data_IF_040565861140
#
_entry.id   IF_040565861140
#
_cell.length_a   1.000
_cell.length_b   1.000
_cell.length_c   1.000
_cell.angle_alpha   90.00
_cell.angle_beta   90.00
_cell.angle_gamma   90.00
#
_symmetry.space_group_name_H-M   'P 1'
#
loop_
_entity.id
_entity.type
_entity.pdbx_description
1 polymer ?
#
# COMPACT_ATOMS: atom_id res chain seq x y z
N UNK A 1 1.78 -3.21 40.47
CA UNK A 1 2.54 -3.88 39.90
C UNK A 1 1.63 -4.47 38.94
N UNK A 2 1.65 -3.63 36.99
CA UNK A 2 0.65 -4.47 36.44
C UNK A 2 1.64 -5.58 35.41
N UNK A 3 1.08 -6.61 35.66
CA UNK A 3 1.44 -7.88 34.76
C UNK A 3 2.33 -7.82 33.73
N UNK A 4 3.00 -8.54 33.06
CA UNK A 4 3.42 -8.08 31.68
C UNK A 4 2.14 -8.96 30.73
N UNK A 5 1.52 -7.90 30.02
CA UNK A 5 0.69 -8.23 29.25
C UNK A 5 1.42 -9.84 27.69
N UNK A 6 1.40 -10.83 27.97
CA UNK A 6 1.61 -11.83 27.53
C UNK A 6 0.54 -11.85 26.73
N UNK A 7 1.12 -11.03 25.46
CA UNK A 7 0.61 -10.93 24.30
C UNK A 7 1.05 -12.50 23.65
N UNK A 8 0.03 -13.00 23.27
CA UNK A 8 -0.19 -14.66 22.42
C UNK A 8 1.33 -14.21 21.47
N UNK A 9 2.25 -14.96 21.85
CA UNK A 9 3.27 -15.60 21.10
C UNK A 9 2.70 -15.85 19.72
N UNK A 10 2.89 -14.97 18.58
CA UNK A 10 2.38 -15.80 16.91
C UNK A 10 2.85 -17.37 17.26
N UNK A 11 1.89 -17.87 16.49
CA UNK A 11 2.10 -19.52 16.13
C UNK A 11 3.11 -19.66 15.47
N UNK A 12 4.09 -20.23 15.08
CA UNK A 12 4.90 -20.75 14.09
C UNK A 12 4.58 -20.38 12.98
N UNK A 13 5.64 -19.72 12.15
CA UNK A 13 5.35 -19.82 10.66
C UNK A 13 4.87 -21.05 9.64
N UNK A 14 3.85 -21.56 9.10
CA UNK A 14 4.04 -22.96 8.34
C UNK A 14 4.64 -22.53 7.33
N UNK A 15 5.15 -23.47 6.91
CA UNK A 15 5.87 -23.57 5.73
C UNK A 15 5.14 -22.96 4.50
N UNK A 16 3.72 -23.31 3.80
CA UNK A 16 3.07 -22.26 3.19
C UNK A 16 2.83 -21.10 3.42
N UNK A 17 2.68 -20.74 4.96
CA UNK A 17 3.05 -19.16 5.26
C UNK A 17 3.95 -18.53 4.18
N UNK A 18 5.09 -18.98 4.43
CA UNK A 18 6.69 -18.65 4.15
C UNK A 18 6.84 -18.76 2.84
N UNK A 19 6.34 -19.48 2.37
CA UNK A 19 5.78 -19.86 0.69
C UNK A 19 5.08 -18.63 0.03
N UNK A 20 4.07 -18.51 0.86
CA UNK A 20 2.83 -17.08 0.51
C UNK A 20 3.38 -15.89 0.83
N UNK A 21 4.42 -15.79 1.47
CA UNK A 21 5.51 -14.42 1.98
C UNK A 21 6.18 -14.12 0.71
N UNK A 22 7.04 -15.14 0.39
CA UNK A 22 7.87 -15.34 -0.24
C UNK A 22 7.48 -14.65 -1.94
N UNK A 23 6.41 -15.41 -2.11
CA UNK A 23 5.36 -15.18 -3.35
C UNK A 23 5.27 -13.28 -3.70
N UNK A 24 4.72 -13.36 -2.22
CA UNK A 24 4.07 -11.36 -2.18
C UNK A 24 5.37 -10.64 -2.43
N UNK A 25 6.33 -10.92 -1.87
CA UNK A 25 7.79 -10.14 -1.96
C UNK A 25 8.37 -10.16 -3.15
N UNK A 26 8.27 -11.00 -3.96
CA UNK A 26 8.46 -11.41 -5.70
C UNK A 26 8.04 -10.85 -6.36
N UNK A 27 6.55 -10.80 -5.71
CA UNK A 27 5.89 -9.98 -6.83
C UNK A 27 5.54 -8.91 -6.79
N UNK A 28 6.04 -7.94 -5.62
CA UNK A 28 5.82 -6.41 -4.95
C UNK A 28 7.27 -6.21 -6.14
N UNK A 29 8.35 -6.95 -5.58
CA UNK A 29 9.76 -6.45 -6.03
C UNK A 29 9.42 -6.31 -7.28
N UNK A 30 8.96 -7.38 -7.84
CA UNK A 30 9.06 -7.72 -9.76
C UNK A 30 8.32 -6.33 -10.12
N UNK A 31 7.28 -6.10 -10.00
CA UNK A 31 5.91 -5.22 -10.40
C UNK A 31 6.61 -4.05 -9.78
N UNK A 32 7.57 -3.16 -9.14
CA UNK A 32 7.74 -2.63 -8.57
C UNK A 32 8.91 -1.92 -9.57
N UNK A 33 9.88 -2.91 -10.13
CA UNK A 33 10.73 -3.10 -11.04
C UNK A 33 10.40 -2.93 -12.35
N UNK A 34 10.10 -3.58 -13.07
CA UNK A 34 9.09 -3.55 -14.17
C UNK A 34 7.74 -2.40 -14.25
N UNK A 35 7.22 -2.06 -13.03
CA UNK A 35 6.29 -1.06 -13.21
C UNK A 35 7.00 0.03 -13.68
N UNK A 36 8.12 0.61 -12.71
CA UNK A 36 8.84 1.79 -12.88
C UNK A 36 9.11 1.69 -14.13
N UNK A 37 9.66 0.83 -14.67
CA UNK A 37 10.60 1.00 -16.00
C UNK A 37 9.58 0.69 -17.29
N UNK A 38 8.40 0.58 -17.15
CA UNK A 38 7.51 0.36 -18.33
C UNK A 38 6.40 0.60 -18.21
N UNK A 39 5.61 1.44 -16.66
CA UNK A 39 4.76 2.56 -16.81
C UNK A 39 5.45 3.71 -17.07
N UNK A 40 6.54 4.38 -15.87
CA UNK A 40 6.96 5.65 -15.85
C UNK A 40 7.78 6.10 -16.85
N UNK A 41 8.42 4.69 -17.50
CA UNK A 41 9.69 5.08 -18.70
C UNK A 41 9.00 5.84 -19.73
N UNK A 42 8.03 5.41 -20.46
CA UNK A 42 7.59 5.34 -21.75
C UNK A 42 6.63 7.09 -21.09
N UNK A 43 6.28 7.59 -20.07
CA UNK A 43 5.98 8.94 -20.10
C UNK A 43 6.82 9.95 -19.39
N UNK A 44 7.92 9.66 -19.56
CA UNK A 44 9.01 10.72 -18.99
C UNK A 44 9.18 11.40 -19.73
N UNK A 45 8.91 11.82 -21.24
CA UNK A 45 9.24 12.48 -22.15
C UNK A 45 7.91 13.58 -22.00
N UNK A 46 6.45 13.17 -21.87
CA UNK A 46 5.69 13.70 -21.24
C UNK A 46 5.96 14.86 -20.32
N UNK A 47 6.93 14.40 -19.10
CA UNK A 47 7.29 15.33 -18.16
C UNK A 47 7.76 16.95 -18.63
N UNK A 48 8.42 16.36 -19.16
CA UNK A 48 9.00 17.99 -20.59
C UNK A 48 8.26 18.62 -20.90
N UNK A 49 7.54 18.08 -22.25
CA UNK A 49 6.24 18.71 -22.55
C UNK A 49 4.97 19.72 -22.16
N UNK A 50 4.51 18.47 -20.95
CA UNK A 50 3.19 18.94 -20.16
C UNK A 50 3.26 18.35 -18.79
N UNK A 51 3.92 19.15 -17.87
CA UNK A 51 4.11 18.77 -16.36
C UNK A 51 2.69 17.91 -15.56
N UNK A 52 1.67 18.82 -15.60
CA UNK A 52 0.47 18.85 -15.75
C UNK A 52 -0.08 17.44 -16.22
N UNK A 53 -0.19 16.95 -17.06
CA UNK A 53 -0.50 15.88 -17.81
C UNK A 53 0.15 14.92 -17.15
N UNK A 54 1.58 14.64 -17.46
CA UNK A 54 2.54 13.78 -16.71
C UNK A 54 2.16 13.26 -15.38
N UNK A 55 2.32 14.41 -14.46
CA UNK A 55 1.53 14.22 -13.20
C UNK A 55 0.08 13.37 -13.37
N UNK A 56 -0.83 13.96 -14.01
CA UNK A 56 -2.07 13.30 -13.84
C UNK A 56 -2.10 11.70 -14.06
N UNK A 57 -1.70 11.57 -15.54
CA UNK A 57 -1.09 10.02 -15.87
C UNK A 57 -0.40 9.12 -14.84
N UNK A 58 0.71 9.65 -14.37
CA UNK A 58 1.77 9.10 -13.21
C UNK A 58 1.00 9.05 -12.15
N UNK A 59 -0.21 9.50 -11.47
CA UNK A 59 -0.64 9.26 -10.38
C UNK A 59 -1.94 8.04 -10.43
N UNK A 60 -2.37 7.90 -11.82
CA UNK A 60 -3.70 6.97 -12.42
C UNK A 60 -2.46 5.98 -12.26
N UNK A 61 -1.50 5.80 -12.90
CA UNK A 61 -0.63 4.61 -12.94
C UNK A 61 -0.53 4.03 -11.21
N UNK A 62 0.19 5.10 -10.59
CA UNK A 62 0.69 5.07 -8.89
C UNK A 62 -0.88 3.89 -8.52
N UNK A 63 -2.10 4.70 -8.50
CA UNK A 63 -3.01 4.20 -7.73
C UNK A 63 -3.09 3.08 -8.57
N UNK A 64 -2.81 2.58 -9.70
CA UNK A 64 -3.27 1.66 -10.36
C UNK A 64 -2.85 0.07 -9.24
N UNK A 65 -1.20 0.69 -9.25
CA UNK A 65 -0.14 -0.10 -9.18
C UNK A 65 0.05 -0.29 -7.70
N UNK A 66 -0.97 0.45 -6.49
CA UNK A 66 -0.73 0.32 -5.14
C UNK A 66 -2.00 -0.30 -4.92
N UNK A 67 -3.08 -0.91 -6.19
CA UNK A 67 -4.32 -1.75 -5.54
C UNK A 67 -3.63 -3.07 -5.53
N UNK A 68 -2.58 -3.60 -6.04
CA UNK A 68 -1.54 -5.09 -5.85
C UNK A 68 -1.19 -5.24 -4.73
N UNK A 69 -0.69 -4.35 -3.73
CA UNK A 69 -0.28 -4.81 -2.18
C UNK A 69 -1.38 -5.00 -1.46
N UNK A 70 -3.04 -4.28 -1.91
CA UNK A 70 -3.87 -4.76 -1.16
C UNK A 70 -4.58 -6.16 -1.60
N UNK A 71 -4.70 -6.03 -2.92
CA UNK A 71 -5.18 -7.23 -3.78
C UNK A 71 -4.59 -8.74 -2.68
N UNK A 72 -2.97 -8.57 -2.57
CA UNK A 72 -2.43 -9.25 -2.02
C UNK A 72 -2.83 -9.98 -0.69
N UNK A 73 -2.92 -8.71 0.12
CA UNK A 73 -3.21 -8.77 1.70
C UNK A 73 -3.87 -10.02 1.19
N UNK A 74 -5.59 -9.13 0.37
CA UNK A 74 -6.95 -9.74 1.04
C UNK A 74 -7.24 -10.64 -0.13
N UNK A 75 -6.89 -11.06 -0.84
CA UNK A 75 -7.21 -12.28 -2.02
C UNK A 75 -6.33 -13.26 -1.91
N UNK A 76 -5.07 -13.26 -2.00
CA UNK A 76 -3.57 -13.65 -1.70
C UNK A 76 -3.63 -14.32 -0.10
N UNK A 77 -3.21 -13.71 0.15
CA UNK A 77 -2.95 -13.66 2.18
C UNK A 77 -3.75 -13.81 2.49
N UNK A 78 -4.80 -13.53 2.19
CA UNK A 78 -6.58 -14.01 3.19
C UNK A 78 -6.67 -12.95 4.55
N UNK A 79 -6.24 -12.08 4.46
CA UNK A 79 -6.11 -11.05 5.34
C UNK A 79 -7.10 -10.31 5.41
N UNK A 80 -7.90 -9.95 6.60
CA UNK A 80 -9.23 -9.41 6.34
C UNK A 80 -9.04 -7.65 7.17
N UNK A 81 -9.11 -6.85 6.32
CA UNK A 81 -8.93 -5.52 7.20
C UNK A 81 -9.93 -4.89 7.20
N UNK A 82 -9.74 -4.61 8.40
CA UNK A 82 -11.21 -4.19 8.88
C UNK A 82 -11.13 -2.66 9.35
N UNK A 83 -11.69 -0.98 8.81
CA UNK A 83 -11.77 -0.22 9.18
C UNK A 83 -12.71 0.65 10.13
N UNK A 84 -12.23 0.96 11.40
CA UNK A 84 -13.51 1.72 12.61
C UNK A 84 -13.37 2.69 12.78
N UNK A 85 -14.24 3.68 12.83
CA UNK A 85 -14.47 5.31 13.26
C UNK A 85 -14.88 5.84 11.94
N UNK A 86 -14.45 7.29 12.47
CA UNK A 86 -14.85 8.35 11.20
C UNK A 86 -14.18 8.43 9.93
N UNK A 87 -15.00 8.27 8.77
CA UNK A 87 -13.80 8.38 7.53
C UNK A 87 -13.39 9.42 7.26
N UNK A 88 -12.23 9.14 6.72
CA UNK A 88 -11.56 10.39 5.62
C UNK A 88 -12.25 11.56 5.36
N UNK A 89 -12.71 12.59 5.32
CA UNK A 89 -13.10 13.33 4.81
C UNK A 89 -12.75 14.13 3.29
N UNK A 90 -12.85 14.26 2.55
CA UNK A 90 -12.94 14.30 1.08
C UNK A 90 -12.23 15.87 0.53
N UNK A 91 -12.72 16.61 1.53
CA UNK A 91 -12.90 18.34 1.84
C UNK A 91 -11.64 18.72 2.36
N UNK A 92 -11.51 18.21 3.38
CA UNK A 92 -10.55 18.24 4.44
C UNK A 92 -8.87 18.12 4.03
N UNK A 93 -7.37 18.73 4.88
CA UNK A 93 -6.33 18.00 4.39
C UNK A 93 -6.50 17.13 6.18
N UNK A 94 -5.94 15.95 5.71
CA UNK A 94 -6.52 14.83 6.72
C UNK A 94 -4.49 14.43 7.15
N UNK A 95 -3.97 14.39 8.28
CA UNK A 95 -3.02 13.37 8.58
C UNK A 95 -2.96 12.11 9.06
N UNK A 96 -2.74 11.31 8.39
CA UNK A 96 -2.89 9.76 9.20
C UNK A 96 -1.48 9.81 9.96
N UNK A 97 -2.04 8.95 11.14
CA UNK A 97 -0.63 8.94 12.34
C UNK A 97 -0.71 7.17 12.27
N UNK A 98 -0.20 6.68 12.16
CA UNK A 98 -0.17 5.00 12.29
C UNK A 98 1.30 4.12 12.82
N UNK A 99 0.46 3.45 13.96
CA UNK A 99 1.59 2.78 14.57
C UNK A 99 2.79 2.22 13.97
N UNK A 100 3.96 1.74 13.63
CA UNK A 100 4.86 1.04 13.02
C UNK A 100 5.42 -0.24 13.77
N UNK A 101 4.42 -0.96 14.11
CA UNK A 101 4.25 -2.19 14.24
C UNK A 101 5.52 -3.59 13.34
N UNK A 102 5.13 -3.09 12.19
CA UNK A 102 5.39 -4.23 11.04
C UNK A 102 5.81 -3.48 10.08
N UNK A 103 6.74 -4.23 8.59
CA UNK A 103 7.44 -3.81 7.74
C UNK A 103 6.55 -3.83 6.79
N UNK A 104 4.84 -4.22 7.22
CA UNK A 104 4.21 -4.26 6.01
C UNK A 104 2.90 -3.06 6.61
N UNK A 105 3.31 -2.44 7.21
CA UNK A 105 1.95 -1.22 8.15
C UNK A 105 1.61 -0.41 6.75
N UNK A 106 2.59 -0.17 5.75
CA UNK A 106 2.39 0.49 4.90
C UNK A 106 1.91 0.18 3.52
N UNK A 107 1.21 -1.41 3.83
CA UNK A 107 0.12 -1.97 3.11
C UNK A 107 -1.36 -1.44 3.85
N UNK A 108 -1.63 -1.60 4.73
CA UNK A 108 -2.92 -1.20 5.28
C UNK A 108 -3.08 0.60 5.22
N UNK A 109 -2.16 1.29 5.02
CA UNK A 109 -2.13 2.41 5.00
C UNK A 109 -2.60 2.86 3.25
N UNK A 110 -2.45 2.16 2.41
CA UNK A 110 -2.65 2.15 0.93
C UNK A 110 -4.42 1.16 0.84
N UNK A 111 -4.75 0.47 1.90
CA UNK A 111 -5.94 -0.31 2.03
C UNK A 111 -6.90 0.89 2.57
N UNK A 112 -6.20 1.49 3.30
CA UNK A 112 -7.78 2.76 4.10
C UNK A 112 -7.38 3.63 2.59
N UNK A 113 -6.30 4.08 1.89
CA UNK A 113 -6.45 5.30 1.96
C UNK A 113 -7.50 4.90 0.01
N UNK A 114 -7.31 3.78 -0.35
CA UNK A 114 -8.10 3.20 -1.49
C UNK A 114 -9.93 2.82 -0.62
N UNK A 115 -9.76 2.68 0.31
CA UNK A 115 -11.39 2.58 0.76
C UNK A 115 -12.05 3.77 0.97
N UNK A 116 -11.16 4.90 1.50
CA UNK A 116 -11.97 6.03 2.52
C UNK A 116 -11.36 7.90 1.44
N UNK A 117 -10.47 7.34 0.77
CA UNK A 117 -9.75 8.43 -0.07
C UNK A 117 -9.34 7.70 -1.57
N UNK A 118 -8.45 8.92 -1.91
CA UNK A 118 -7.96 8.60 -3.62
C UNK A 118 -6.33 9.23 -3.34
N UNK A 119 -5.96 7.68 -3.91
CA UNK A 119 -4.38 8.02 -3.77
C UNK A 119 -3.88 9.01 -5.04
N UNK A 120 -4.31 10.26 -5.14
CA UNK A 120 -2.95 11.09 -6.26
C UNK A 120 -2.67 12.16 -5.28
N UNK A 121 -3.04 13.09 -4.24
CA UNK A 121 -3.11 13.64 -3.34
C UNK A 121 -2.35 13.83 -2.43
N UNK A 122 -2.54 11.94 -1.80
CA UNK A 122 -1.69 12.08 -1.04
C UNK A 122 0.08 12.55 -0.75
N UNK A 123 0.78 12.83 0.35
CA UNK A 123 1.97 13.08 0.44
C UNK A 123 2.93 12.39 1.68
N UNK A 124 3.77 11.70 1.33
CA UNK A 124 4.48 10.75 2.13
C UNK A 124 5.81 11.43 3.02
N UNK A 125 5.60 12.28 3.99
CA UNK A 125 6.92 13.00 4.48
C UNK A 125 7.51 11.96 5.42
#
# INVERSE_FOLDING_TARGET
MTTPSTLPLLPPLTPMGVCKGAVCITAMALTATVGSVFMIGPILPLMAIRPRLFRWVADWMMNLWLLLPVALMELFMGVTIMTSGDTLQSDEGSIILMNHRTRLDWFFFWAVLHRQSTLRTEKIL
#
